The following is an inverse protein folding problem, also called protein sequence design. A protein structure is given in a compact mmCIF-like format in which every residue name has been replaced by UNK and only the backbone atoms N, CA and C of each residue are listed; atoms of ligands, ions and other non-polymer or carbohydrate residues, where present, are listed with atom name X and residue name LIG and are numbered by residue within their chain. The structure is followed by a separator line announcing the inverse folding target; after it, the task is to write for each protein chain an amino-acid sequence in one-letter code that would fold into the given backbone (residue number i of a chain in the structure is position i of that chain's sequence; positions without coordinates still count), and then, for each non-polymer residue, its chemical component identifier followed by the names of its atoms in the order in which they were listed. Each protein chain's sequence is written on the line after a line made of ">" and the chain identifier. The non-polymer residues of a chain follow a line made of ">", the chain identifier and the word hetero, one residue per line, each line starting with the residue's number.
data_IF_141104279744
#
_entry.id   IF_141104279744
#
_cell.length_a   1.000
_cell.length_b   1.000
_cell.length_c   1.000
_cell.angle_alpha   90.00
_cell.angle_beta   90.00
_cell.angle_gamma   90.00
#
_symmetry.space_group_name_H-M   'P 1'
#
loop_
_entity.id
_entity.type
_entity.pdbx_description
1 polymer ?
#
# COMPACT_ATOMS: atom_id res chain seq x y z
N UNK A 1 7.14 5.79 12.92
CA UNK A 1 6.06 6.64 12.44
C UNK A 1 6.84 6.16 11.17
N UNK A 2 5.99 5.42 9.75
CA UNK A 2 6.85 5.19 8.56
C UNK A 2 6.45 6.47 7.40
N UNK A 3 5.97 7.57 7.76
CA UNK A 3 5.47 7.75 6.84
C UNK A 3 5.99 9.49 6.68
N UNK A 4 7.23 9.66 6.36
CA UNK A 4 7.14 11.43 6.42
C UNK A 4 6.34 12.01 5.40
N UNK A 5 6.18 13.45 5.80
CA UNK A 5 4.54 13.49 5.39
C UNK A 5 5.11 14.02 3.50
N UNK A 6 6.17 14.48 3.33
CA UNK A 6 6.90 14.74 2.12
C UNK A 6 6.75 13.33 1.46
N UNK A 7 6.85 12.36 1.81
CA UNK A 7 6.34 10.38 0.88
C UNK A 7 4.94 10.29 0.82
N UNK A 8 3.91 11.26 1.21
CA UNK A 8 2.49 10.49 1.07
C UNK A 8 1.93 11.08 -0.16
N UNK A 9 2.18 12.68 -0.23
CA UNK A 9 1.98 13.04 -1.40
C UNK A 9 2.37 12.53 -2.41
N UNK A 10 3.41 12.15 -2.53
CA UNK A 10 4.18 11.55 -3.54
C UNK A 10 4.08 10.14 -4.08
N UNK A 11 2.93 9.30 -2.95
CA UNK A 11 2.80 8.20 -2.84
C UNK A 11 1.29 8.51 -3.45
N UNK A 12 0.80 9.04 -3.46
CA UNK A 12 -1.57 9.26 -3.73
C UNK A 12 -1.01 10.04 -5.10
N UNK A 13 0.13 10.57 -5.73
CA UNK A 13 0.15 11.31 -6.92
C UNK A 13 0.42 9.90 -7.47
N UNK A 14 1.41 9.39 -7.29
CA UNK A 14 1.63 8.04 -7.92
C UNK A 14 0.59 6.97 -8.22
N UNK A 15 -0.07 6.99 -7.26
CA UNK A 15 -1.55 6.08 -7.41
C UNK A 15 -2.65 6.67 -8.66
N UNK A 16 -2.65 8.09 -8.12
CA UNK A 16 -3.79 8.57 -8.58
C UNK A 16 -3.12 8.53 -10.37
N UNK A 17 -1.86 8.69 -10.98
CA UNK A 17 -1.52 8.73 -12.38
C UNK A 17 -1.23 7.38 -12.80
N UNK A 18 -1.25 6.67 -11.93
CA UNK A 18 -1.44 4.76 -12.28
C UNK A 18 -2.52 3.76 -12.40
N UNK A 19 -3.32 4.71 -11.46
CA UNK A 19 -5.17 4.42 -11.61
C UNK A 19 -5.50 3.35 -12.68
N UNK A 20 -5.51 4.03 -14.18
CA UNK A 20 -5.53 3.19 -15.24
C UNK A 20 -4.85 1.84 -15.42
N UNK A 21 -4.51 1.25 -15.02
CA UNK A 21 -2.97 0.30 -15.21
C UNK A 21 -3.93 -0.97 -14.20
N UNK A 22 -4.58 -0.16 -12.53
CA UNK A 22 -5.58 -0.86 -12.16
C UNK A 22 -6.70 -1.08 -12.78
N UNK A 23 -7.55 -0.46 -13.34
CA UNK A 23 -8.41 -0.62 -14.28
C UNK A 23 -8.62 -1.71 -14.87
N UNK A 24 -7.50 -1.76 -15.87
CA UNK A 24 -6.85 -2.74 -17.13
C UNK A 24 -6.75 -4.19 -16.11
N UNK A 25 -5.98 -4.34 -15.11
CA UNK A 25 -5.76 -5.49 -14.02
C UNK A 25 -6.49 -6.38 -14.11
N UNK A 26 -6.58 -7.39 -13.83
CA UNK A 26 -7.40 -8.63 -13.94
C UNK A 26 -6.61 -9.63 -12.51
N UNK A 27 -6.16 -8.54 -12.03
CA UNK A 27 -5.63 -9.49 -10.93
C UNK A 27 -6.41 -9.27 -9.46
N UNK A 28 -6.33 -10.69 -8.82
CA UNK A 28 -6.97 -10.52 -7.64
C UNK A 28 -5.99 -10.22 -6.48
N UNK A 29 -6.31 -9.74 -5.74
CA UNK A 29 -5.10 -8.83 -4.30
C UNK A 29 -5.77 -8.75 -3.43
N UNK A 30 -4.55 -9.33 -2.10
CA UNK A 30 -5.08 -8.95 -0.60
C UNK A 30 -5.25 -7.50 -0.58
N UNK A 31 -6.79 -7.69 -0.24
CA UNK A 31 -7.07 -6.16 0.10
C UNK A 31 -8.30 -6.16 1.27
N UNK A 32 -7.99 -6.25 2.45
CA UNK A 32 -8.69 -5.71 3.77
C UNK A 32 -9.26 -4.72 3.72
N UNK A 33 -10.58 -4.53 3.69
CA UNK A 33 -10.92 -2.82 3.63
C UNK A 33 -10.78 -2.23 5.19
N UNK A 34 -11.04 -1.21 5.49
CA UNK A 34 -10.44 -0.66 6.82
C UNK A 34 -11.19 -1.10 8.28
N UNK A 35 -12.46 -1.78 8.40
CA UNK A 35 -12.77 -2.63 8.99
C UNK A 35 -12.49 -3.78 9.67
N UNK A 36 -12.08 -4.42 8.30
CA UNK A 36 -11.31 -6.00 8.04
C UNK A 36 -9.72 -5.81 9.22
N UNK A 37 -8.78 -4.35 9.58
CA UNK A 37 -7.57 -4.44 9.79
C UNK A 37 -8.08 -4.51 10.93
N UNK A 38 -6.97 -5.46 12.10
CA UNK A 38 -6.72 -5.02 13.37
C UNK A 38 -6.40 -4.59 14.14
N UNK A 39 -6.96 -3.47 15.44
CA UNK A 39 -6.11 -2.58 15.92
C UNK A 39 -4.89 -2.52 16.08
N UNK A 40 -4.14 -1.86 15.80
CA UNK A 40 -2.12 -1.97 15.60
C UNK A 40 -2.07 -2.25 14.38
N UNK A 41 -2.84 -3.11 13.55
CA UNK A 41 -2.35 -3.52 12.06
C UNK A 41 -2.42 -2.26 11.06
N UNK A 42 -2.59 -1.31 10.89
CA UNK A 42 -2.59 -0.17 10.18
C UNK A 42 -1.45 -0.48 9.16
N UNK A 43 -0.15 0.23 9.64
CA UNK A 43 1.16 -0.32 9.21
C UNK A 43 1.61 -1.38 8.02
N UNK A 44 1.58 -2.56 8.99
CA UNK A 44 1.41 -4.02 8.54
C UNK A 44 0.94 -4.25 7.67
N UNK A 45 -0.69 -4.10 7.56
CA UNK A 45 -1.30 -3.90 6.21
C UNK A 45 -1.11 -3.23 4.96
N UNK A 46 -0.79 -1.70 5.66
CA UNK A 46 -0.07 -1.07 4.20
C UNK A 46 0.95 -1.71 3.89
N UNK A 47 1.67 -2.32 4.49
CA UNK A 47 2.83 -3.06 3.83
C UNK A 47 2.70 -3.66 2.67
N UNK A 48 1.17 -4.90 3.15
CA UNK A 48 0.80 -6.01 2.31
C UNK A 48 0.37 -5.28 1.16
N UNK A 49 -0.01 -4.21 1.12
CA UNK A 49 -1.31 -3.31 -0.30
C UNK A 49 -0.09 -2.98 -0.80
N UNK A 50 0.94 -2.30 -0.44
CA UNK A 50 2.34 -1.92 -1.31
C UNK A 50 3.51 -3.20 -1.59
N UNK A 51 3.08 -4.41 -1.44
CA UNK A 51 3.78 -5.40 -2.14
C UNK A 51 2.70 -6.02 -3.33
N UNK A 52 1.21 -5.62 -3.07
CA UNK A 52 0.41 -6.22 -4.06
C UNK A 52 0.60 -4.98 -5.20
N UNK A 53 0.73 -3.83 -4.81
CA UNK A 53 0.93 -2.90 -5.86
C UNK A 53 1.84 -2.77 -6.69
N UNK A 54 3.15 -3.72 -6.00
CA UNK A 54 4.13 -3.84 -6.76
C UNK A 54 4.22 -5.11 -8.00
N UNK A 55 3.35 -6.06 -7.48
CA UNK A 55 3.01 -7.36 -8.08
C UNK A 55 2.01 -6.60 -9.30
N UNK A 56 1.59 -5.76 -9.83
CA UNK A 56 0.22 -5.32 -10.26
C UNK A 56 1.33 -4.55 -11.14
N UNK A 57 2.38 -3.28 -10.36
CA UNK A 57 3.30 -3.05 -11.47
C UNK A 57 3.76 -3.63 -12.80
N UNK A 58 4.91 -5.03 -11.77
CA UNK A 58 5.41 -5.89 -12.93
C UNK A 58 4.52 -6.70 -13.55
N UNK A 59 3.54 -7.05 -13.34
CA UNK A 59 2.83 -8.08 -14.08
C UNK A 59 2.66 -7.05 -15.97
N UNK A 60 2.13 -5.43 -15.22
CA UNK A 60 2.23 -4.93 -16.20
C UNK A 60 3.15 -3.95 -17.01
N UNK A 61 4.10 -4.50 -16.54
CA UNK A 61 5.74 -4.43 -17.53
C UNK A 61 6.22 -2.70 -16.86
N UNK A 62 5.91 -2.16 -15.60
CA UNK A 62 6.04 -0.79 -15.49
C UNK A 62 6.82 -1.00 -14.34
N UNK A 63 7.88 -0.68 -14.21
CA UNK A 63 9.22 -0.61 -13.48
C UNK A 63 9.69 0.87 -12.43
N UNK A 64 10.82 0.94 -12.02
CA UNK A 64 10.86 2.45 -11.04
C UNK A 64 11.78 3.40 -11.98
N UNK A 65 11.82 3.31 -13.42
CA UNK A 65 12.02 3.86 -14.28
C UNK A 65 11.27 4.95 -14.98
N UNK A 66 10.13 4.39 -14.62
CA UNK A 66 8.62 4.99 -14.98
C UNK A 66 7.90 6.35 -14.13
N UNK A 67 8.21 7.36 -14.59
CA UNK A 67 8.10 8.26 -13.82
C UNK A 67 6.89 8.47 -12.94
N UNK A 68 5.97 7.91 -13.41
CA UNK A 68 4.20 7.83 -12.54
C UNK A 68 4.49 6.51 -11.64
N UNK A 69 5.81 5.89 -11.50
CA UNK A 69 5.79 4.16 -10.73
C UNK A 69 7.05 4.81 -9.63
N UNK A 70 7.85 6.05 -10.15
CA UNK A 70 8.63 6.01 -8.78
C UNK A 70 8.64 6.13 -7.50
N UNK A 71 7.61 7.40 -7.08
CA UNK A 71 7.04 7.41 -5.51
C UNK A 71 6.84 5.64 -4.93
N UNK A 72 6.41 5.23 -5.95
CA UNK A 72 5.91 3.75 -5.37
C UNK A 72 6.80 3.18 -4.35
N UNK A 73 7.91 2.70 -6.36
CA UNK A 73 9.06 1.99 -5.86
C UNK A 73 10.02 2.58 -4.72
N UNK A 74 10.34 4.30 -4.40
CA UNK A 74 10.90 4.43 -3.45
C UNK A 74 9.99 4.78 -1.94
N UNK A 75 9.12 4.74 -2.11
CA UNK A 75 8.01 4.19 -0.43
C UNK A 75 8.26 2.79 -0.29
N UNK A 76 8.23 1.44 -1.44
CA UNK A 76 8.81 0.02 -1.26
C UNK A 76 10.27 -0.07 -0.54
N UNK A 77 11.01 0.52 -1.46
CA UNK A 77 12.58 0.56 -0.57
C UNK A 77 12.36 1.25 0.66
N UNK A 78 11.92 2.05 1.04
CA UNK A 78 12.11 2.77 2.59
C UNK A 78 11.60 1.57 3.33
N UNK A 79 10.01 1.23 2.73
CA UNK A 79 8.92 0.36 3.97
C UNK A 79 10.11 -1.08 4.20
N UNK A 80 11.00 -1.35 3.27
CA UNK A 80 11.91 -2.72 2.98
C UNK A 80 12.63 -2.87 4.25
N UNK A 81 13.28 -1.86 5.34
CA UNK A 81 14.51 -1.35 5.70
C UNK A 81 13.84 -1.98 7.39
N UNK A 82 14.55 -2.27 7.84
CA UNK A 82 14.49 -3.12 9.41
C UNK A 82 13.75 -1.93 10.34
N UNK A 83 13.73 -0.79 10.59
CA UNK A 83 13.45 -0.12 11.46
C UNK A 83 12.58 1.11 10.49
N UNK A 84 12.25 1.12 9.55
CA UNK A 84 11.35 2.25 8.75
C UNK A 84 9.76 1.87 9.13
N UNK A 85 9.68 0.87 9.01
CA UNK A 85 8.25 0.35 9.46
C UNK A 85 8.19 -0.54 11.08
N UNK A 86 8.35 -0.01 12.13
CA UNK A 86 8.49 -0.70 13.37
C UNK A 86 7.33 -0.78 13.57
N UNK A 87 7.50 -2.39 13.67
CA UNK A 87 6.23 -3.15 13.72
C UNK A 87 6.24 -3.15 15.39
N UNK A 88 5.33 -2.59 15.83
CA UNK A 88 5.43 -2.64 17.62
C UNK A 88 4.29 -4.19 18.32
N UNK A 89 4.07 -4.38 17.00
CA UNK A 89 3.31 -5.55 16.99
C UNK A 89 2.95 -6.79 15.70
N UNK A 90 4.70 -6.81 15.16
CA UNK A 90 3.53 -7.84 13.96
C UNK A 90 3.51 -9.38 13.92
N UNK A 91 3.47 -9.83 14.94
CA UNK A 91 3.56 -10.68 15.97
C UNK A 91 2.43 -10.99 16.13
N UNK A 92 1.02 -9.88 15.90
CA UNK A 92 0.12 -10.15 16.40
C UNK A 92 -0.87 -9.83 15.25
N UNK A 93 -0.53 -8.78 14.15
CA UNK A 93 -0.80 -9.03 13.12
C UNK A 93 -1.03 -10.38 11.81
N UNK A 94 -2.37 -10.16 11.45
CA UNK A 94 -2.46 -11.52 10.30
C UNK A 94 -1.62 -11.35 9.08
N UNK A 95 -1.25 -12.52 8.59
CA UNK A 95 -0.28 -12.60 7.01
C UNK A 95 -0.77 -11.81 6.47
N UNK A 96 -0.60 -11.45 5.10
CA UNK A 96 -1.24 -10.23 4.29
C UNK A 96 -2.21 -11.55 3.31
N UNK A 97 -1.93 -12.43 3.46
CA UNK A 97 -2.26 -13.96 2.79
C UNK A 97 -4.10 -14.20 3.57
N UNK A 98 -3.71 -14.09 4.68
CA UNK A 98 -4.98 -14.32 5.29
C UNK A 98 -6.60 -12.98 5.12
N UNK A 99 -6.15 -12.30 4.36
CA UNK A 99 -7.19 -11.75 3.92
C UNK A 99 -7.88 -12.17 2.63
N UNK A 100 -9.49 -11.51 1.92
CA UNK A 100 -9.91 -11.76 1.29
C UNK A 100 -9.03 -11.01 -0.15
N UNK A 101 -9.09 -11.72 -1.38
CA UNK A 101 -9.47 -11.25 -2.41
C UNK A 101 -9.93 -10.74 -3.08
N UNK A 102 -9.30 -9.26 -3.34
CA UNK A 102 -10.29 -8.15 -3.97
C UNK A 102 -9.78 -7.92 -5.58
N UNK A 103 -10.77 -7.15 -6.72
CA UNK A 103 -10.20 -7.15 -7.81
C UNK A 103 -9.36 -5.95 -7.78
N UNK A 104 -8.78 -5.46 -8.56
CA UNK A 104 -7.96 -4.78 -8.67
C UNK A 104 -8.48 -2.88 -8.63
N UNK A 105 -9.75 -2.97 -8.77
CA UNK A 105 -10.51 -1.52 -8.37
C UNK A 105 -10.96 -1.18 -6.83
N UNK A 106 -11.02 -2.59 -6.09
CA UNK A 106 -11.79 -2.30 -4.82
C UNK A 106 -10.19 -3.04 -4.19
N UNK A 107 -9.11 -2.89 -4.20
CA UNK A 107 -8.08 -3.16 -3.89
C UNK A 107 -7.06 -1.78 -3.77
N UNK A 108 -7.43 -0.55 -5.08
CA UNK A 108 -7.31 0.26 -5.20
C UNK A 108 -7.95 1.48 -3.95
N UNK A 109 -9.37 1.52 -4.40
CA UNK A 109 -10.10 1.95 -2.81
C UNK A 109 -9.76 2.18 -1.93
N UNK A 110 -9.80 0.46 -1.87
CA UNK A 110 -9.50 0.31 0.12
C UNK A 110 -7.82 0.83 0.41
N UNK A 111 -7.23 0.87 -0.34
CA UNK A 111 -5.83 1.30 0.03
C UNK A 111 -5.74 2.84 -0.19
N UNK A 112 -6.56 3.48 -0.84
CA UNK A 112 -6.94 5.02 -0.52
C UNK A 112 -7.21 4.97 0.71
N UNK A 113 -8.47 4.21 1.09
CA UNK A 113 -9.10 4.73 2.42
C UNK A 113 -8.06 4.52 3.89
N UNK A 114 -7.18 3.50 3.62
CA UNK A 114 -5.97 2.95 4.38
C UNK A 114 -4.99 4.47 4.42
N UNK A 115 -4.60 4.81 3.61
CA UNK A 115 -3.95 5.63 3.31
C UNK A 115 -4.35 7.12 4.32
N UNK A 116 -5.26 7.18 3.97
CA UNK A 116 -6.04 8.38 4.64
C UNK A 116 -6.35 8.14 6.33
N UNK A 117 -6.63 7.04 6.93
CA UNK A 117 -6.88 6.66 7.98
C UNK A 117 -5.42 7.03 8.63
N UNK A 118 -4.59 6.40 8.16
CA UNK A 118 -2.87 6.54 8.62
C UNK A 118 -2.61 7.67 8.91
N UNK A 119 -2.79 8.72 7.43
CA UNK A 119 -2.65 10.26 7.58
C UNK A 119 -3.36 11.20 8.89
N UNK A 120 -4.75 10.75 8.49
CA UNK A 120 -5.33 11.18 10.02
C UNK A 120 -4.79 11.17 11.56
N UNK A 121 -4.57 9.66 11.63
CA UNK A 121 -3.98 9.08 12.88
C UNK A 121 -2.67 10.01 13.04
N UNK A 122 -1.74 10.50 12.07
CA UNK A 122 -0.50 10.95 12.33
C UNK A 122 -0.74 12.25 12.97
N UNK A 123 -1.51 13.19 13.30
CA UNK A 123 -1.75 14.47 13.65
C UNK A 123 -2.10 15.01 14.99
N UNK A 124 -1.43 13.96 15.46
CA UNK A 124 -1.51 14.24 17.05
C UNK A 124 -0.90 13.40 17.60
#
# INVERSE_FOLDING_TARGET
>A
MCIPTIGQDCLQESLRSLRHVFEKSDAMLYAPSVDEIKPNCDVPSLKCYMLEVEMVLIEQQIDGNDSNAKCIFSFNDKCSKPNACAETNAGSCPPCEATALRNSTIFLDNLNNILSKIMSNGST
#
